data_IF_606692787858
#
_entry.id   IF_606692787858
#
_cell.length_a   1.000
_cell.length_b   1.000
_cell.length_c   1.000
_cell.angle_alpha   90.00
_cell.angle_beta   90.00
_cell.angle_gamma   90.00
#
_symmetry.space_group_name_H-M   'P 1'
#
loop_
_entity.id
_entity.type
_entity.pdbx_description
1 polymer ?
#
# COMPACT_ATOMS: atom_id res chain seq x y z
N UNK A 1 2.94 3.52 -21.67
CA UNK A 1 1.10 2.87 -21.97
C UNK A 1 1.14 2.09 -20.59
N UNK A 2 -0.73 2.11 -20.07
CA UNK A 2 -0.71 1.62 -18.78
C UNK A 2 -1.22 -0.21 -19.03
N UNK A 3 -0.84 -1.31 -18.61
CA UNK A 3 -1.23 -2.33 -18.51
C UNK A 3 -2.28 -3.01 -19.23
N UNK A 4 -2.07 -3.91 -19.92
CA UNK A 4 -3.11 -3.82 -20.50
C UNK A 4 -3.40 -6.00 -20.41
N UNK A 5 -2.43 -6.67 -19.93
CA UNK A 5 -2.04 -8.00 -19.88
C UNK A 5 -1.47 -8.18 -18.57
N UNK A 6 -1.97 -9.13 -17.68
CA UNK A 6 -1.08 -9.42 -16.77
C UNK A 6 0.28 -9.98 -17.22
N UNK A 7 0.83 -10.17 -18.48
CA UNK A 7 2.55 -9.72 -18.89
C UNK A 7 3.03 -8.59 -19.11
N UNK A 8 2.19 -7.85 -18.71
CA UNK A 8 2.68 -6.23 -18.98
C UNK A 8 3.29 -6.16 -17.40
N UNK A 9 2.46 -6.29 -16.71
CA UNK A 9 2.76 -6.04 -14.85
C UNK A 9 3.57 -7.34 -14.29
N UNK A 10 4.34 -7.07 -13.73
CA UNK A 10 5.64 -8.11 -12.71
C UNK A 10 4.75 -7.75 -11.02
N UNK A 11 4.95 -9.43 -10.62
CA UNK A 11 4.84 -8.83 -8.90
C UNK A 11 5.50 -9.21 -7.93
N UNK A 12 6.60 -8.71 -7.46
CA UNK A 12 7.48 -8.72 -6.35
C UNK A 12 6.89 -8.98 -5.18
N UNK A 13 7.53 -10.12 -4.39
CA UNK A 13 7.33 -10.59 -3.40
C UNK A 13 8.55 -10.43 -2.31
N UNK A 14 8.49 -10.08 -1.58
CA UNK A 14 9.38 -9.69 0.03
C UNK A 14 9.38 -11.24 0.54
N UNK A 15 10.63 -11.83 0.95
CA UNK A 15 10.66 -12.76 2.08
C UNK A 15 11.96 -12.92 2.06
N UNK A 16 12.39 -13.79 3.58
CA UNK A 16 13.43 -13.67 4.31
C UNK A 16 13.35 -14.89 4.79
N UNK A 17 13.63 -16.36 4.90
CA UNK A 17 14.28 -17.08 5.69
C UNK A 17 13.03 -18.13 6.12
N UNK A 18 11.98 -18.44 5.05
CA UNK A 18 11.00 -18.95 5.45
C UNK A 18 10.03 -19.20 3.98
N UNK A 19 11.03 -20.16 2.81
CA UNK A 19 10.37 -20.59 1.97
C UNK A 19 9.04 -21.52 1.54
N UNK A 20 8.89 -21.93 3.00
CA UNK A 20 7.55 -23.39 2.67
C UNK A 20 6.42 -22.15 3.24
N UNK A 21 6.48 -21.11 3.87
CA UNK A 21 5.50 -20.22 4.80
C UNK A 21 5.17 -19.20 3.71
N UNK A 22 6.44 -18.95 2.53
CA UNK A 22 5.84 -18.08 1.40
C UNK A 22 4.83 -18.92 0.29
N UNK A 23 5.47 -20.29 0.12
CA UNK A 23 5.05 -20.80 -0.81
C UNK A 23 3.33 -21.34 -0.65
N UNK A 24 2.42 -21.59 1.03
CA UNK A 24 1.46 -21.78 1.07
C UNK A 24 0.89 -20.67 1.15
N UNK A 25 1.01 -19.05 1.63
CA UNK A 25 0.30 -18.03 1.65
C UNK A 25 0.49 -17.54 0.61
N UNK A 26 1.59 -16.03 0.14
CA UNK A 26 1.41 -15.25 -0.96
C UNK A 26 1.60 -15.94 -2.32
N UNK A 27 2.47 -16.74 -2.29
CA UNK A 27 2.74 -17.64 -3.57
C UNK A 27 1.14 -18.63 -4.25
N UNK A 28 1.08 -19.21 -3.18
CA UNK A 28 0.22 -19.98 -3.33
C UNK A 28 -1.66 -19.58 -3.00
N UNK A 29 -1.71 -18.19 -2.71
CA UNK A 29 -2.70 -17.15 -2.80
C UNK A 29 -2.84 -16.48 -4.03
N UNK A 30 -1.75 -16.73 -4.90
CA UNK A 30 -2.36 -15.95 -5.66
C UNK A 30 -2.08 -16.98 -7.07
N UNK A 31 -1.71 -18.03 -6.87
CA UNK A 31 -2.03 -19.21 -7.97
C UNK A 31 -3.60 -19.63 -7.63
N UNK A 32 -4.32 -19.80 -6.32
CA UNK A 32 -5.48 -19.83 -6.21
C UNK A 32 -6.56 -18.48 -6.65
N UNK A 33 -5.56 -17.05 -7.06
CA UNK A 33 -6.54 -16.49 -7.57
C UNK A 33 -6.36 -16.54 -9.11
N UNK A 34 -5.79 -17.61 -9.51
CA UNK A 34 -5.69 -17.90 -10.78
C UNK A 34 -4.46 -17.11 -11.51
N UNK A 35 -3.87 -16.56 -10.85
CA UNK A 35 -2.99 -15.19 -11.17
C UNK A 35 -1.99 -15.39 -12.55
N UNK A 36 -2.11 -14.78 -13.96
CA UNK A 36 -0.94 -14.87 -14.96
C UNK A 36 0.12 -14.30 -14.74
N UNK A 37 0.31 -12.78 -14.14
CA UNK A 37 1.21 -12.54 -13.76
C UNK A 37 1.98 -12.88 -13.51
N UNK A 38 3.84 -12.69 -14.21
CA UNK A 38 5.06 -12.95 -13.44
C UNK A 38 5.06 -12.86 -12.31
N UNK A 39 5.44 -13.81 -11.16
CA UNK A 39 6.35 -13.59 -9.68
C UNK A 39 7.36 -13.91 -9.25
N UNK A 40 7.92 -12.61 -9.00
CA UNK A 40 9.25 -13.10 -8.64
C UNK A 40 9.47 -12.84 -6.69
N UNK A 41 10.06 -13.69 -6.22
CA UNK A 41 11.15 -13.83 -4.86
C UNK A 41 11.77 -12.70 -4.68
N UNK A 42 12.08 -11.85 -3.82
CA UNK A 42 13.24 -11.23 -3.65
C UNK A 42 13.50 -11.08 -2.47
N UNK A 43 14.61 -11.79 -2.34
CA UNK A 43 15.44 -12.11 -1.48
C UNK A 43 16.81 -11.51 -1.15
N UNK A 44 16.99 -11.09 0.09
CA UNK A 44 18.25 -10.66 0.34
C UNK A 44 20.00 -11.61 0.35
N UNK A 45 21.00 -11.14 0.09
CA UNK A 45 21.80 -12.17 -0.35
C UNK A 45 22.44 -12.81 0.84
N UNK A 46 22.13 -12.52 2.27
CA UNK A 46 22.14 -13.07 3.29
C UNK A 46 21.19 -14.05 3.74
N UNK A 47 20.31 -14.22 3.08
CA UNK A 47 19.35 -15.56 3.31
C UNK A 47 19.51 -16.86 3.16
N UNK A 48 19.90 -17.49 4.11
CA UNK A 48 20.45 -18.89 4.43
C UNK A 48 20.03 -19.70 3.44
N UNK A 49 18.42 -19.58 3.16
CA UNK A 49 17.38 -20.22 2.19
C UNK A 49 16.70 -20.18 0.77
N UNK A 50 17.94 -19.36 0.19
CA UNK A 50 18.24 -18.78 -1.01
C UNK A 50 17.55 -20.19 -2.03
N UNK A 51 18.78 -21.49 -2.04
CA UNK A 51 18.29 -22.68 -2.51
C UNK A 51 16.85 -23.08 -2.16
N UNK A 52 15.99 -22.83 -1.66
CA UNK A 52 15.19 -23.59 -1.15
C UNK A 52 13.94 -23.00 -2.17
N UNK A 53 14.24 -21.49 -2.06
CA UNK A 53 13.55 -20.62 -2.60
C UNK A 53 12.97 -21.06 -4.29
N UNK A 54 14.42 -21.25 -4.61
CA UNK A 54 15.05 -21.77 -5.96
C UNK A 54 14.45 -22.97 -6.28
N UNK A 55 14.40 -24.23 -5.52
CA UNK A 55 13.82 -25.38 -5.81
C UNK A 55 11.75 -25.25 -5.77
N UNK A 56 11.56 -24.10 -5.50
CA UNK A 56 10.02 -24.02 -4.83
C UNK A 56 9.75 -23.05 -5.95
N UNK A 57 10.51 -21.82 -6.59
CA UNK A 57 9.29 -21.10 -7.44
C UNK A 57 10.49 -21.00 -9.05
N UNK A 58 11.62 -21.91 -8.80
CA UNK A 58 12.39 -21.94 -10.04
C UNK A 58 13.42 -20.77 -10.14
N UNK A 59 14.63 -20.91 -10.83
CA UNK A 59 15.92 -20.07 -10.47
C UNK A 59 15.48 -18.79 -11.00
N UNK A 60 14.92 -18.99 -12.53
CA UNK A 60 14.40 -17.55 -13.13
C UNK A 60 13.25 -16.53 -12.17
N UNK A 61 13.02 -16.75 -11.43
CA UNK A 61 11.75 -16.66 -10.45
C UNK A 61 11.91 -15.64 -9.24
N UNK A 62 13.52 -16.11 -9.07
CA UNK A 62 14.20 -15.14 -7.87
C UNK A 62 15.45 -14.46 -7.97
N UNK A 63 15.15 -13.23 -7.33
CA UNK A 63 16.20 -12.18 -7.68
C UNK A 63 16.47 -11.66 -5.94
N UNK A 64 17.88 -11.88 -6.29
CA UNK A 64 18.49 -12.01 -5.15
C UNK A 64 19.49 -9.93 -5.27
N UNK A 65 19.34 -10.05 -3.92
CA UNK A 65 20.22 -8.25 -4.08
C UNK A 65 20.87 -8.62 -2.65
N UNK A 66 22.19 -7.20 -2.53
CA UNK A 66 22.38 -7.14 -1.95
C UNK A 66 22.46 -5.86 -0.59
N UNK A 67 21.93 -6.17 0.54
CA UNK A 67 21.55 -5.75 1.77
C UNK A 67 22.73 -4.82 2.19
N UNK A 68 23.74 -4.52 2.25
CA UNK A 68 25.33 -4.14 2.57
C UNK A 68 25.45 -2.82 1.37
N UNK A 69 24.98 -3.22 -0.06
CA UNK A 69 24.88 -2.75 -1.21
C UNK A 69 23.81 -1.51 -1.23
N UNK A 70 22.63 -2.03 -1.10
CA UNK A 70 21.55 -1.09 -0.56
C UNK A 70 21.66 0.09 0.48
N UNK A 71 22.08 -0.63 1.64
CA UNK A 71 22.73 0.30 2.70
C UNK A 71 23.77 1.59 2.56
N UNK A 72 24.73 0.86 1.68
CA UNK A 72 25.40 2.33 0.92
C UNK A 72 24.95 3.32 0.41
N UNK A 73 23.79 2.64 -0.82
CA UNK A 73 22.94 3.24 -1.57
C UNK A 73 22.05 4.46 -1.08
N UNK A 74 21.42 3.57 -0.23
CA UNK A 74 20.08 4.47 0.40
C UNK A 74 20.27 4.93 2.02
N UNK A 75 20.67 6.26 2.13
CA UNK A 75 20.59 6.62 3.40
C UNK A 75 18.86 6.77 3.83
N UNK A 76 18.29 6.25 4.21
CA UNK A 76 17.32 5.75 5.14
C UNK A 76 16.93 5.42 6.24
N UNK A 77 18.20 5.47 7.15
CA UNK A 77 17.39 5.21 8.47
C UNK A 77 17.72 6.43 8.92
N UNK A 78 16.71 6.70 9.60
CA UNK A 78 16.57 8.11 10.50
C UNK A 78 16.69 7.71 11.95
N UNK A 79 17.61 6.60 12.13
CA UNK A 79 17.38 6.39 13.52
C UNK A 79 19.32 5.16 14.19
N UNK A 80 19.49 5.51 12.92
CA UNK A 80 20.60 4.39 12.56
C UNK A 80 21.73 4.83 14.40
N UNK A 81 21.85 5.74 14.81
CA UNK A 81 22.80 5.86 16.22
C UNK A 81 22.00 5.08 17.00
N UNK A 82 20.57 4.43 17.53
CA UNK A 82 20.50 3.74 18.27
C UNK A 82 20.31 2.12 18.20
N UNK A 83 20.90 1.45 16.76
CA UNK A 83 20.03 0.38 16.94
C UNK A 83 21.58 -0.48 16.38
N UNK A 84 22.59 -0.17 16.50
CA UNK A 84 23.91 -0.74 16.30
C UNK A 84 23.61 -1.41 15.00
N UNK A 85 25.11 -1.85 14.40
CA UNK A 85 25.73 -2.75 13.44
C UNK A 85 24.82 -3.69 12.75
N UNK A 86 24.80 -4.82 13.98
CA UNK A 86 24.17 -5.63 14.47
C UNK A 86 22.53 -6.11 14.02
N UNK A 87 22.17 -5.35 14.64
CA UNK A 87 20.70 -5.26 13.99
C UNK A 87 19.80 -4.51 13.00
N UNK A 88 20.98 -3.90 11.92
CA UNK A 88 21.03 -3.02 10.98
C UNK A 88 19.88 -3.88 9.32
N UNK A 89 20.70 -4.87 9.65
CA UNK A 89 20.09 -5.64 8.56
C UNK A 89 18.82 -6.37 8.60
N UNK A 90 18.00 -6.35 9.02
CA UNK A 90 16.88 -7.35 9.72
C UNK A 90 15.49 -5.99 9.78
N UNK A 91 15.30 -5.98 8.02
CA UNK A 91 14.58 -4.91 7.65
C UNK A 91 13.76 -5.39 6.38
N UNK A 92 12.68 -4.59 6.09
CA UNK A 92 11.86 -5.01 5.23
C UNK A 92 12.29 -3.58 4.34
N UNK A 93 12.63 -2.53 4.79
CA UNK A 93 13.16 -1.33 3.81
C UNK A 93 14.09 -1.47 2.95
N UNK A 94 15.20 -1.77 2.64
CA UNK A 94 16.25 -2.47 1.85
C UNK A 94 15.72 -2.91 0.36
N UNK A 95 15.09 -4.01 1.08
CA UNK A 95 14.68 -5.01 -0.29
C UNK A 95 13.36 -3.87 -0.90
N UNK A 96 12.24 -3.50 0.00
CA UNK A 96 11.51 -2.08 -0.75
C UNK A 96 12.42 -1.15 -1.37
N UNK A 97 13.33 -0.61 -1.12
CA UNK A 97 13.88 -0.07 -1.95
C UNK A 97 14.63 -0.30 -3.48
N UNK A 98 14.92 -1.29 -3.69
CA UNK A 98 15.59 -2.34 -4.59
C UNK A 98 14.56 -2.46 -5.48
N UNK A 99 13.58 -2.87 -5.12
CA UNK A 99 11.68 -3.41 -5.80
C UNK A 99 11.86 -2.34 -7.12
N UNK A 100 11.94 -1.35 -7.11
CA UNK A 100 12.42 -0.27 -8.38
C UNK A 100 13.35 -0.96 -9.15
N UNK A 101 14.61 -1.09 -8.64
CA UNK A 101 15.63 -1.75 -9.91
C UNK A 101 15.40 -3.20 -10.40
N UNK A 102 15.03 -4.16 -9.49
CA UNK A 102 14.73 -5.30 -9.58
C UNK A 102 13.49 -5.08 -10.81
N UNK A 103 12.24 -4.68 -10.88
CA UNK A 103 11.44 -4.05 -11.78
C UNK A 103 12.39 -3.88 -13.00
N UNK A 104 13.23 -2.57 -13.12
CA UNK A 104 13.31 -2.31 -14.35
C UNK A 104 14.64 -3.41 -15.13
N UNK A 105 15.32 -4.06 -14.07
CA UNK A 105 16.40 -5.24 -14.45
C UNK A 105 15.73 -6.18 -15.15
N UNK A 106 14.47 -6.47 -14.54
CA UNK A 106 13.75 -7.54 -15.14
C UNK A 106 12.24 -7.16 -16.46
N UNK A 107 13.28 -5.85 -16.66
CA UNK A 107 11.90 -5.42 -17.98
C UNK A 107 10.61 -4.67 -18.40
N UNK A 108 10.37 -4.58 -16.83
CA UNK A 108 9.27 -4.15 -16.10
C UNK A 108 8.63 -2.58 -15.52
N UNK A 109 7.99 -1.96 -16.73
CA UNK A 109 7.79 -0.51 -15.91
C UNK A 109 6.54 -0.84 -14.70
N UNK A 110 5.61 -1.38 -15.00
CA UNK A 110 4.38 -1.73 -13.93
C UNK A 110 4.99 -2.97 -12.90
N UNK A 111 4.91 -2.89 -11.51
CA UNK A 111 5.27 -4.16 -10.28
C UNK A 111 4.06 -3.96 -9.45
N UNK A 112 3.69 -5.04 -8.89
CA UNK A 112 3.29 -4.66 -7.30
C UNK A 112 4.31 -5.25 -6.54
N UNK A 113 4.01 -5.05 -5.35
CA UNK A 113 5.13 -4.95 -4.17
C UNK A 113 4.37 -5.64 -3.22
N UNK A 114 4.67 -7.10 -3.17
CA UNK A 114 3.92 -7.93 -1.88
C UNK A 114 4.90 -8.62 -0.65
N UNK A 115 3.98 -8.82 0.76
CA UNK A 115 4.87 -9.31 1.61
C UNK A 115 4.52 -10.46 1.39
N UNK A 116 4.83 -11.51 2.18
CA UNK A 116 5.31 -13.18 1.87
C UNK A 116 4.03 -13.78 2.75
N UNK A 117 3.12 -13.32 3.26
CA UNK A 117 2.19 -13.84 4.18
C UNK A 117 1.12 -13.32 3.86
N UNK A 118 0.41 -13.58 3.02
CA UNK A 118 -1.06 -12.88 2.99
C UNK A 118 -1.31 -14.06 2.85
N UNK A 119 -2.52 -14.22 3.44
CA UNK A 119 -3.72 -15.41 3.42
C UNK A 119 -5.21 -15.29 2.27
N UNK A 120 -5.41 -14.22 2.08
CA UNK A 120 -6.68 -14.14 1.29
C UNK A 120 -6.96 -13.11 0.73
N UNK A 121 -7.58 -12.53 -0.17
CA UNK A 121 -8.13 -11.49 -0.92
C UNK A 121 -9.55 -11.17 -1.15
N UNK A 122 -10.31 -10.43 -1.16
CA UNK A 122 -11.64 -10.62 -1.24
C UNK A 122 -12.07 -9.70 -1.14
N UNK A 123 -13.02 -9.31 -1.77
CA UNK A 123 -14.04 -8.56 -1.72
C UNK A 123 -14.90 -8.28 -0.77
N UNK A 124 -15.09 -6.69 -0.15
CA UNK A 124 -16.13 -6.24 0.55
C UNK A 124 -17.78 -5.43 0.22
N UNK A 125 -18.32 -5.55 -0.04
CA UNK A 125 -19.66 -5.26 -0.44
C UNK A 125 -20.85 -4.80 0.77
N UNK A 126 -21.61 -4.10 0.65
CA UNK A 126 -22.51 -3.58 1.72
C UNK A 126 -23.73 -4.40 1.77
N UNK A 127 -24.01 -4.73 2.52
CA UNK A 127 -25.28 -5.75 2.29
C UNK A 127 -25.79 -5.15 3.20
N UNK A 128 -27.92 -5.44 3.39
CA UNK A 128 -28.43 -5.18 4.30
C UNK A 128 -28.47 -6.32 5.25
N UNK A 129 -28.62 -5.92 6.63
CA UNK A 129 -28.90 -6.66 7.78
C UNK A 129 -29.89 -6.93 7.73
N UNK A 130 -31.11 -8.20 8.11
CA UNK A 130 -31.82 -8.26 8.70
C UNK A 130 -32.41 -7.43 9.80
N UNK A 131 -33.37 -6.34 10.16
CA UNK A 131 -33.69 -6.04 11.20
C UNK A 131 -32.46 -4.88 11.71
N UNK A 132 -31.71 -4.68 10.97
CA UNK A 132 -30.93 -3.54 11.15
C UNK A 132 -31.30 -2.17 10.53
N UNK A 133 -30.89 -1.07 10.22
CA UNK A 133 -31.02 -0.05 9.17
C UNK A 133 -29.28 0.23 8.89
N UNK A 134 -28.14 -0.51 9.48
CA UNK A 134 -27.07 -0.55 9.05
C UNK A 134 -25.99 -1.80 8.15
N UNK A 135 -25.91 -0.91 6.71
CA UNK A 135 -25.17 -1.97 6.37
C UNK A 135 -23.92 -3.02 7.22
N UNK A 136 -23.85 -4.14 6.58
CA UNK A 136 -22.67 -5.08 6.71
C UNK A 136 -21.59 -5.19 6.00
N UNK A 137 -20.51 -5.56 5.86
CA UNK A 137 -19.62 -5.88 5.15
C UNK A 137 -18.88 -7.09 4.96
N UNK A 138 -20.02 -8.29 4.31
CA UNK A 138 -19.57 -9.86 4.28
C UNK A 138 -17.74 -9.79 3.20
N UNK A 139 -17.19 -10.76 3.39
CA UNK A 139 -16.44 -11.08 2.28
C UNK A 139 -16.70 -12.10 1.75
N UNK A 140 -16.25 -11.45 0.04
CA UNK A 140 -17.13 -12.67 -0.89
C UNK A 140 -15.44 -12.83 -1.29
N UNK A 141 -15.14 -14.27 -1.14
CA UNK A 141 -14.20 -14.93 -1.39
C UNK A 141 -13.83 -15.73 -2.58
N UNK A 142 -15.04 -16.13 -2.70
CA UNK A 142 -15.84 -16.98 -4.56
C UNK A 142 -15.55 -15.94 -5.49
N UNK A 143 -15.41 -14.61 -5.64
CA UNK A 143 -15.43 -13.45 -6.75
C UNK A 143 -14.09 -13.43 -7.21
N UNK A 144 -13.10 -13.93 -6.25
CA UNK A 144 -11.51 -13.35 -6.86
C UNK A 144 -10.77 -14.94 -7.23
N UNK A 145 -11.67 -15.73 -7.14
CA UNK A 145 -11.49 -17.43 -7.95
C UNK A 145 -11.85 -17.15 -9.58
N UNK A 146 -12.72 -16.74 -9.61
CA UNK A 146 -13.58 -16.42 -10.76
C UNK A 146 -12.73 -15.72 -12.08
N UNK A 147 -12.88 -16.54 -13.10
CA UNK A 147 -12.17 -16.15 -14.64
C UNK A 147 -13.53 -15.29 -15.40
N UNK A 148 -12.49 -14.39 -15.40
CA UNK A 148 -13.44 -13.43 -16.78
C UNK A 148 -13.32 -14.38 -18.02
N UNK A 149 -13.71 -13.37 -18.94
CA UNK A 149 -13.72 -14.03 -20.71
C UNK A 149 -12.27 -13.86 -20.62
N UNK A 150 -11.85 -14.96 -21.32
CA UNK A 150 -10.67 -15.08 -21.67
C UNK A 150 -9.87 -15.79 -20.90
N UNK A 151 -8.26 -15.33 -20.68
CA UNK A 151 -7.27 -16.11 -19.98
C UNK A 151 -7.26 -15.43 -19.07
N UNK A 152 -7.88 -13.93 -18.53
CA UNK A 152 -7.58 -13.04 -17.41
C UNK A 152 -8.07 -13.57 -16.21
N UNK A 153 -7.31 -13.52 -15.15
CA UNK A 153 -8.47 -13.77 -13.40
C UNK A 153 -9.32 -12.58 -13.22
N UNK A 154 -10.12 -12.43 -12.35
CA UNK A 154 -10.64 -11.24 -11.74
C UNK A 154 -9.55 -10.69 -11.40
N UNK A 155 -8.32 -11.17 -10.24
CA UNK A 155 -7.55 -10.53 -9.67
C UNK A 155 -6.85 -10.02 -10.51
N UNK A 156 -6.06 -10.52 -11.98
CA UNK A 156 -5.73 -9.77 -12.64
C UNK A 156 -6.07 -8.40 -12.81
N UNK A 157 -7.37 -8.82 -13.66
CA UNK A 157 -7.99 -7.51 -13.71
C UNK A 157 -7.94 -5.82 -13.04
N UNK A 158 -8.50 -6.46 -11.30
CA UNK A 158 -7.98 -5.74 -10.37
C UNK A 158 -6.89 -5.13 -10.60
N UNK A 159 -5.93 -5.62 -10.30
CA UNK A 159 -4.63 -5.59 -10.72
C UNK A 159 -4.16 -4.12 -11.90
N UNK A 160 -4.66 -4.42 -12.63
CA UNK A 160 -4.64 -3.92 -14.21
C UNK A 160 -5.54 -2.30 -14.10
N UNK A 161 -6.37 -2.43 -13.25
CA UNK A 161 -7.31 -1.33 -12.90
C UNK A 161 -6.46 -0.33 -11.91
N UNK A 162 -5.76 -1.02 -10.98
CA UNK A 162 -5.12 -0.38 -9.88
C UNK A 162 -3.82 1.05 -10.53
N UNK A 163 -3.40 0.11 -11.90
CA UNK A 163 -2.31 0.25 -12.75
C UNK A 163 -3.04 1.55 -13.77
N UNK A 164 -4.07 0.95 -14.04
CA UNK A 164 -4.83 2.71 -14.46
C UNK A 164 -5.20 3.74 -13.86
N UNK A 165 -5.53 3.64 -12.53
CA UNK A 165 -5.75 4.72 -11.45
C UNK A 165 -4.21 5.43 -11.48
N UNK A 166 -3.15 4.53 -11.27
CA UNK A 166 -1.64 5.37 -10.43
C UNK A 166 -1.01 6.15 -11.97
N UNK A 167 -1.57 5.58 -13.15
CA UNK A 167 -0.97 6.19 -14.07
C UNK A 167 -1.58 7.62 -14.43
N UNK A 168 -3.41 7.60 -13.78
CA UNK A 168 -4.21 8.89 -14.75
C UNK A 168 -3.76 10.08 -13.75
N UNK A 169 -2.74 10.02 -12.55
CA UNK A 169 -2.60 11.49 -11.75
C UNK A 169 -1.16 11.36 -11.84
N UNK A 170 -0.45 12.38 -12.05
CA UNK A 170 1.23 12.63 -12.09
C UNK A 170 1.88 12.44 -10.73
N UNK A 171 0.74 13.34 -9.33
CA UNK A 171 1.05 13.15 -7.98
C UNK A 171 0.97 11.99 -7.26
N UNK A 172 0.10 10.64 -7.71
CA UNK A 172 0.25 9.84 -7.64
C UNK A 172 1.26 8.62 -7.78
N UNK A 173 2.11 7.83 -6.59
CA UNK A 173 3.22 7.29 -6.94
C UNK A 173 2.80 6.48 -6.26
N UNK A 174 1.98 5.39 -5.42
CA UNK A 174 1.46 4.67 -5.08
C UNK A 174 0.44 4.04 -4.99
N UNK A 175 -0.28 2.76 -5.68
CA UNK A 175 -1.77 2.37 -4.84
C UNK A 175 -1.61 1.37 -4.28
N UNK A 176 -2.69 1.43 -3.05
CA UNK A 176 -2.36 0.12 -1.83
C UNK A 176 -4.36 -0.55 -1.87
N UNK A 177 -3.98 -1.70 -1.62
CA UNK A 177 -5.47 -2.68 -1.45
C UNK A 177 -5.56 -2.08 -0.03
N UNK A 178 -7.14 -2.01 0.50
CA UNK A 178 -7.36 -2.12 2.03
C UNK A 178 -6.96 -3.15 2.90
N UNK A 179 -6.93 -2.99 3.65
CA UNK A 179 -6.84 -4.18 4.99
C UNK A 179 -7.61 -4.31 5.75
N UNK A 180 -8.09 -5.14 6.24
CA UNK A 180 -9.44 -5.45 7.44
C UNK A 180 -8.91 -4.74 8.03
N UNK A 181 -8.12 -4.00 8.94
CA UNK A 181 -7.86 -3.26 10.12
C UNK A 181 -8.78 -1.53 8.97
N UNK A 182 -9.14 -1.72 7.80
CA UNK A 182 -9.60 -0.16 7.36
C UNK A 182 -11.09 -0.14 7.18
N UNK A 183 -11.70 -1.39 7.76
CA UNK A 183 -13.31 -1.92 7.84
C UNK A 183 -13.12 -1.93 9.39
N UNK A 184 -12.61 -1.45 10.17
CA UNK A 184 -12.88 -0.87 11.43
C UNK A 184 -13.97 -0.10 11.64
N UNK A 185 -15.32 -0.34 12.66
CA UNK A 185 -16.28 0.60 12.68
C UNK A 185 -17.43 0.30 10.97
N UNK A 186 -16.99 -1.01 10.39
CA UNK A 186 -18.24 -1.03 9.11
C UNK A 186 -18.33 0.42 8.54
N UNK A 187 -19.93 0.06 8.15
CA UNK A 187 -20.04 1.68 7.13
C UNK A 187 -20.03 2.56 7.92
N UNK A 188 -20.41 2.98 9.08
CA UNK A 188 -19.49 4.12 9.94
C UNK A 188 -18.32 4.66 10.15
N UNK A 189 -17.33 3.85 9.69
CA UNK A 189 -16.26 4.36 9.16
C UNK A 189 -15.89 5.19 8.51
N UNK A 190 -15.19 6.19 9.16
CA UNK A 190 -15.04 7.29 8.44
C UNK A 190 -14.01 7.18 7.12
N UNK A 191 -12.94 6.10 6.95
CA UNK A 191 -12.08 5.57 6.22
C UNK A 191 -13.21 4.97 4.84
N UNK A 192 -14.17 3.95 5.24
CA UNK A 192 -15.09 3.43 4.30
C UNK A 192 -15.97 4.66 3.39
N UNK A 193 -16.78 5.60 4.14
CA UNK A 193 -17.12 6.79 3.41
C UNK A 193 -16.33 7.35 3.17
N UNK A 194 -15.02 7.57 3.15
CA UNK A 194 -14.42 8.59 2.04
C UNK A 194 -14.20 7.83 0.49
N UNK A 195 -14.79 6.47 0.57
CA UNK A 195 -14.04 5.47 -0.42
C UNK A 195 -12.82 5.30 -0.79
N UNK A 196 -11.57 6.45 0.07
CA UNK A 196 -10.27 5.95 -0.45
C UNK A 196 -9.36 6.72 0.95
N UNK A 197 -7.94 6.48 0.61
CA UNK A 197 -7.53 6.91 2.25
C UNK A 197 -6.02 6.82 1.99
N UNK A 198 -5.28 8.33 1.91
CA UNK A 198 -4.07 8.56 1.87
C UNK A 198 -3.18 7.59 2.50
N UNK A 199 -2.91 6.43 2.26
CA UNK A 199 -1.76 5.44 2.22
C UNK A 199 -1.86 4.93 1.47
N UNK A 200 -0.48 3.80 1.55
CA UNK A 200 -0.40 2.42 0.75
C UNK A 200 0.50 1.52 1.81
N UNK A 201 -0.19 0.62 2.07
CA UNK A 201 0.52 -0.46 3.24
C UNK A 201 0.11 -1.76 2.54
N UNK A 202 1.96 -2.30 2.86
CA UNK A 202 2.05 -3.98 2.76
C UNK A 202 1.80 -4.09 0.92
N UNK A 203 0.69 -3.71 0.35
CA UNK A 203 0.55 -3.51 -0.65
C UNK A 203 0.68 -2.71 -1.85
N UNK A 204 1.62 -2.48 -2.94
CA UNK A 204 1.78 -1.14 -3.40
C UNK A 204 1.90 -1.49 -4.69
N UNK A 205 1.16 -0.88 -5.67
CA UNK A 205 0.97 -1.17 -7.21
C UNK A 205 1.70 0.37 -7.30
N UNK A 206 3.35 -0.01 -8.08
CA UNK A 206 4.24 0.86 -8.91
C UNK A 206 4.83 0.94 -10.04
N UNK A 207 4.74 2.51 -10.13
CA UNK A 207 5.58 2.56 -11.37
C UNK A 207 6.97 3.27 -11.64
N UNK A 208 8.12 2.67 -12.17
CA UNK A 208 9.56 2.38 -12.13
C UNK A 208 9.69 4.10 -12.73
N UNK A 209 8.84 5.16 -12.96
CA UNK A 209 9.27 5.82 -13.91
C UNK A 209 8.71 7.00 -12.61
N UNK A 210 8.10 7.19 -11.08
CA UNK A 210 7.54 7.59 -10.68
C UNK A 210 8.48 6.56 -8.77
N UNK A 211 9.11 6.48 -9.26
CA UNK A 211 10.49 6.14 -8.02
C UNK A 211 10.36 6.88 -6.75
N UNK A 212 9.72 6.54 -5.71
CA UNK A 212 9.92 7.23 -4.30
C UNK A 212 10.36 6.24 -3.39
N UNK A 213 10.69 6.74 -1.74
CA UNK A 213 11.83 5.79 -1.05
C UNK A 213 10.77 5.31 0.04
N UNK A 214 11.37 4.42 0.78
CA UNK A 214 10.98 3.73 2.16
C UNK A 214 12.61 4.34 2.90
N UNK A 215 11.14 4.64 4.43
CA UNK A 215 12.53 4.95 5.53
C UNK A 215 11.98 4.22 6.80
N UNK A 216 13.50 4.42 7.77
CA UNK A 216 13.21 3.77 8.86
C UNK A 216 13.35 1.83 8.35
N UNK A 217 13.57 1.46 9.97
CA UNK A 217 13.17 -0.20 10.17
C UNK A 217 12.25 -0.71 10.51
N UNK A 218 11.51 0.91 10.90
CA UNK A 218 10.06 0.01 11.62
C UNK A 218 9.21 1.50 10.85
N UNK A 219 7.67 0.53 10.58
CA UNK A 219 6.99 1.28 9.82
C UNK A 219 7.28 1.96 8.55
N UNK A 220 8.10 1.44 7.63
CA UNK A 220 8.80 1.57 6.62
C UNK A 220 7.74 2.30 5.76
N UNK A 221 6.34 1.66 5.79
CA UNK A 221 5.44 2.25 4.79
C UNK A 221 4.61 3.41 5.64
N UNK A 222 4.45 3.42 6.24
CA UNK A 222 4.36 4.44 7.30
C UNK A 222 5.20 5.84 7.41
N UNK A 223 6.15 5.69 7.23
CA UNK A 223 7.01 6.62 7.07
C UNK A 223 7.03 7.33 5.71
N UNK A 224 7.43 6.18 4.41
CA UNK A 224 7.05 6.35 3.23
C UNK A 224 5.88 7.79 2.61
N UNK A 225 4.80 7.15 3.30
CA UNK A 225 3.56 7.68 2.56
C UNK A 225 3.39 8.69 3.24
N UNK A 226 3.87 9.00 4.45
CA UNK A 226 4.10 10.44 5.10
C UNK A 226 4.49 11.47 4.92
N UNK A 227 6.28 10.61 4.72
CA UNK A 227 7.40 11.75 4.01
C UNK A 227 7.07 12.16 2.75
N UNK A 228 6.73 11.06 1.76
CA UNK A 228 6.35 11.52 0.56
C UNK A 228 5.38 12.30 -0.17
N UNK A 229 4.36 11.84 0.83
CA UNK A 229 3.38 11.97 0.28
C UNK A 229 3.43 13.93 0.82
N UNK A 230 4.36 14.69 2.05
CA UNK A 230 4.44 15.89 2.09
C UNK A 230 5.22 16.76 0.60
N UNK A 231 5.85 15.80 -0.25
CA UNK A 231 6.69 16.46 -1.15
C UNK A 231 5.74 16.07 -2.52
N UNK A 232 4.45 16.23 -1.91
CA UNK A 232 3.60 15.81 -3.73
C UNK A 232 3.80 14.54 -3.78
N UNK A 233 4.18 13.36 -3.55
CA UNK A 233 4.17 11.77 -4.14
C UNK A 233 3.46 11.12 -2.95
N UNK A 234 2.13 10.91 -3.92
CA UNK A 234 1.44 11.21 -2.96
C UNK A 234 1.05 9.07 -2.74
N UNK A 235 0.35 8.50 -1.93
CA UNK A 235 -0.31 6.85 -1.96
C UNK A 235 -1.68 7.25 -1.59
N UNK A 236 -2.68 6.39 -2.54
CA UNK A 236 -3.98 6.10 -2.67
C UNK A 236 -4.00 4.90 -2.10
N UNK A 237 -4.75 4.55 -1.21
CA UNK A 237 -5.90 2.92 -0.71
C UNK A 237 -7.54 3.22 -1.45
N UNK A 238 -7.70 2.62 -2.09
CA UNK A 238 -9.48 2.48 -2.24
C UNK A 238 -9.79 1.48 -1.65
N UNK A 239 -10.76 2.07 -0.83
CA UNK A 239 -11.55 1.48 0.05
C UNK A 239 -12.30 0.11 -0.23
N UNK A 240 -13.01 0.54 -1.50
CA UNK A 240 -13.85 -0.85 -2.30
C UNK A 240 -13.11 -1.25 -3.62
N UNK A 241 -11.74 -1.48 -3.38
CA UNK A 241 -11.32 -2.39 -3.88
C UNK A 241 -11.00 -3.99 -3.44
N UNK A 242 -10.24 -4.66 -3.97
CA UNK A 242 -10.19 -6.08 -3.07
C UNK A 242 -9.54 -5.55 -2.12
N UNK A 243 -9.64 -6.41 -0.73
CA UNK A 243 -9.05 -6.63 0.47
C UNK A 243 -8.09 -7.63 0.41
N UNK A 244 -7.09 -7.15 0.92
CA UNK A 244 -5.93 -8.06 1.21
C UNK A 244 -6.45 -8.45 2.90
N UNK A 245 -5.36 -9.97 3.47
CA UNK A 245 -5.65 -10.18 4.31
C UNK A 245 -4.14 -11.46 4.66
N UNK A 246 -3.50 -10.32 6.37
CA UNK A 246 -2.68 -11.06 6.42
C UNK A 246 -3.02 -11.44 7.89
N UNK A 247 -2.02 -12.86 8.66
CA UNK A 247 -2.34 -13.01 9.89
C UNK A 247 -1.30 -11.47 10.64
N UNK A 248 -1.36 -11.64 12.07
CA UNK A 248 -1.08 -10.33 12.95
C UNK A 248 0.93 -11.29 12.48
N UNK A 249 1.65 -9.87 12.27
CA UNK A 249 2.68 -9.86 12.39
C UNK A 249 3.65 -10.16 13.56
N UNK A 250 2.54 -10.41 14.93
CA UNK A 250 3.04 -10.33 16.08
C UNK A 250 2.76 -12.08 16.11
N UNK A 251 2.38 -12.69 15.54
CA UNK A 251 2.25 -14.49 15.91
C UNK A 251 3.06 -15.08 14.37
N UNK A 252 3.59 -14.21 13.69
CA UNK A 252 4.66 -14.96 12.88
C UNK A 252 5.63 -15.26 12.89
N UNK A 253 6.48 -16.19 13.11
CA UNK A 253 7.98 -16.47 12.87
C UNK A 253 9.05 -15.33 11.91
N UNK A 254 10.05 -14.97 11.86
CA UNK A 254 11.22 -14.44 10.61
C UNK A 254 10.14 -12.82 10.43
N UNK A 255 11.32 -12.50 9.70
CA UNK A 255 10.96 -11.12 9.55
C UNK A 255 10.94 -10.20 10.49
N UNK A 256 10.74 -8.94 10.28
CA UNK A 256 10.34 -7.58 11.43
C UNK A 256 10.15 -8.22 12.91
N UNK A 257 9.68 -9.55 13.10
CA UNK A 257 8.63 -10.13 13.93
C UNK A 257 10.33 -10.24 14.94
N UNK A 258 11.31 -10.43 15.33
CA UNK A 258 12.26 -10.02 15.95
C UNK A 258 12.41 -9.23 16.76
N UNK A 259 12.53 -7.94 15.83
CA UNK A 259 12.56 -6.79 16.47
C UNK A 259 11.34 -6.40 17.02
N UNK A 260 10.31 -6.69 17.10
CA UNK A 260 9.00 -6.56 18.03
C UNK A 260 9.30 -7.20 19.38
N UNK A 261 9.96 -8.44 19.48
CA UNK A 261 10.06 -9.01 20.55
C UNK A 261 11.20 -8.33 21.46
N UNK A 262 12.29 -8.09 20.47
CA UNK A 262 13.40 -7.39 21.33
C UNK A 262 13.08 -5.85 22.07
N UNK A 263 12.24 -4.93 21.01
CA UNK A 263 11.93 -4.00 21.40
C UNK A 263 10.66 -3.20 21.85
N UNK A 264 9.53 -4.11 21.36
CA UNK A 264 7.98 -3.98 21.96
C UNK A 264 7.86 -3.45 21.00
N UNK A 265 6.55 -3.33 20.59
CA UNK A 265 5.68 -2.72 19.23
C UNK A 265 5.55 -1.44 19.53
N UNK A 266 5.40 -0.60 20.83
CA UNK A 266 5.44 1.12 20.99
C UNK A 266 6.57 1.80 20.35
N UNK A 267 7.65 0.69 19.89
CA UNK A 267 9.05 1.67 19.45
C UNK A 267 8.89 1.55 17.65
N UNK A 268 7.68 0.90 17.02
CA UNK A 268 7.43 1.28 15.73
C UNK A 268 6.56 2.65 15.50
N UNK A 269 5.55 3.40 17.19
CA UNK A 269 4.86 4.28 16.53
C UNK A 269 5.54 5.10 17.26
N UNK A 270 6.44 4.92 18.14
CA UNK A 270 8.06 6.57 18.40
C UNK A 270 8.43 6.57 17.70
N UNK A 271 9.16 5.63 16.68
CA UNK A 271 10.18 5.50 15.07
C UNK A 271 9.05 6.62 14.18
N UNK A 272 8.18 6.47 13.97
CA UNK A 272 7.07 7.38 13.10
C UNK A 272 7.27 8.57 13.47
N UNK A 273 7.06 8.88 14.83
CA UNK A 273 6.93 10.21 15.46
C UNK A 273 7.73 11.03 15.45
N UNK A 274 9.00 10.62 15.41
CA UNK A 274 10.61 10.91 15.42
C UNK A 274 10.77 11.36 13.98
N UNK A 275 10.22 10.75 12.80
CA UNK A 275 10.68 10.70 11.83
C UNK A 275 9.87 11.88 11.00
N UNK A 276 8.70 11.88 11.50
CA UNK A 276 7.19 12.56 10.75
C UNK A 276 7.15 13.88 12.29
N UNK A 277 7.87 14.39 13.15
CA UNK A 277 7.68 15.29 14.09
C UNK A 277 6.25 15.94 13.52
N UNK A 278 4.94 16.77 14.21
CA UNK A 278 3.78 17.37 13.83
C UNK A 278 2.72 16.60 13.30
N UNK A 279 3.47 15.74 12.28
CA UNK A 279 2.41 14.75 11.18
C UNK A 279 2.46 13.44 11.95
N UNK A 280 3.05 13.00 13.01
CA UNK A 280 2.60 11.96 13.69
C UNK A 280 2.49 11.78 15.06
N UNK A 281 2.19 11.58 15.53
CA UNK A 281 1.74 12.05 17.28
C UNK A 281 1.56 10.46 17.73
N UNK A 282 1.74 10.13 18.90
CA UNK A 282 2.01 8.40 19.87
C UNK A 282 0.79 9.12 20.63
N UNK A 283 -0.33 7.80 20.86
CA UNK A 283 -1.44 7.49 21.40
C UNK A 283 -2.05 6.45 22.10
N UNK A 284 -2.73 6.25 22.77
CA UNK A 284 -3.44 4.66 23.24
C UNK A 284 -4.09 4.78 22.26
N UNK A 285 -4.11 3.10 21.95
CA UNK A 285 -5.45 2.97 20.89
C UNK A 285 -6.11 1.20 21.46
N UNK A 286 -7.40 1.27 21.31
CA UNK A 286 -7.87 0.03 22.07
C UNK A 286 -8.19 -0.05 23.30
N UNK A 287 -9.48 -0.12 23.95
CA UNK A 287 -10.68 -0.28 24.40
C UNK A 287 -10.57 -1.23 25.58
N UNK A 288 -10.33 -2.62 24.82
CA UNK A 288 -9.93 -4.29 25.61
C UNK A 288 -8.67 -4.08 26.21
N UNK A 289 -7.96 -3.86 25.19
CA UNK A 289 -6.66 -4.30 24.92
C UNK A 289 -5.86 -2.98 24.28
N UNK A 290 -5.42 -2.27 25.95
CA UNK A 290 -4.78 -0.66 25.05
C UNK A 290 -3.51 -1.14 24.73
N UNK A 291 -2.95 -0.36 23.79
CA UNK A 291 -1.83 -0.32 23.02
C UNK A 291 -1.31 0.70 22.27
N UNK A 292 -0.25 1.10 22.63
CA UNK A 292 0.21 2.66 22.22
C UNK A 292 0.17 2.22 20.35
N UNK A 293 0.40 3.44 20.09
CA UNK A 293 -0.15 3.76 18.60
C UNK A 293 0.49 4.88 17.96
N UNK A 294 0.76 5.14 16.75
CA UNK A 294 0.96 6.20 16.14
C UNK A 294 -0.84 6.46 15.35
N UNK A 295 -0.56 7.81 15.68
CA UNK A 295 -1.94 9.14 14.54
C UNK A 295 -1.26 9.56 14.00
N UNK A 296 -1.89 9.84 12.96
CA UNK A 296 -1.31 10.47 11.50
C UNK A 296 -2.53 11.48 11.51
N UNK A 297 -1.55 13.21 11.02
CA UNK A 297 -2.15 14.17 11.22
C UNK A 297 -2.37 14.13 9.46
N UNK A 298 -3.16 13.97 8.65
CA UNK A 298 -3.37 14.11 7.63
C UNK A 298 -3.44 15.20 6.89
N UNK A 299 -3.92 16.29 7.55
CA UNK A 299 -3.85 17.93 7.01
C UNK A 299 -2.48 18.27 7.26
N UNK A 300 -1.55 17.71 7.73
CA UNK A 300 -0.07 17.66 7.40
C UNK A 300 0.75 16.92 7.08
N UNK A 301 0.56 16.13 6.50
CA UNK A 301 0.78 14.83 5.58
C UNK A 301 0.36 15.44 4.32
N UNK A 302 -0.44 15.92 4.16
CA UNK A 302 -0.70 16.29 2.47
C UNK A 302 0.28 17.21 1.64
N UNK A 303 0.23 17.17 0.80
CA UNK A 303 1.76 18.05 -0.17
C UNK A 303 1.27 19.46 0.29
N UNK A 304 2.65 20.07 0.91
CA UNK A 304 2.61 21.49 1.23
C UNK A 304 2.74 22.35 -0.19
N UNK A 305 3.17 21.32 -1.06
CA UNK A 305 4.03 22.09 -2.21
C UNK A 305 3.84 21.08 -3.71
N UNK A 306 3.25 21.15 -4.15
CA UNK A 306 3.12 20.06 -5.16
C UNK A 306 4.52 20.01 -6.28
N UNK A 307 5.35 19.66 -7.17
CA UNK A 307 6.00 19.58 -7.91
C UNK A 307 5.32 20.45 -9.21
N UNK A 308 6.18 21.00 -10.13
CA UNK A 308 5.81 21.84 -11.44
C UNK A 308 5.23 20.42 -11.87
N UNK A 309 5.80 19.42 -12.32
CA UNK A 309 6.08 18.20 -13.22
C UNK A 309 4.66 17.25 -12.72
N UNK A 310 4.16 17.68 -11.73
CA UNK A 310 2.58 17.34 -11.09
C UNK A 310 1.10 18.05 -11.46
N UNK A 311 1.72 19.13 -12.15
CA UNK A 311 0.84 19.90 -12.16
C UNK A 311 0.25 19.66 -13.61
N UNK A 312 -1.21 19.63 -13.70
CA UNK A 312 -1.52 19.05 -15.23
C UNK A 312 -1.66 20.37 -15.66
N UNK A 313 -0.72 20.47 -17.32
CA UNK A 313 -0.93 21.85 -18.49
C UNK A 313 -2.33 22.45 -18.05
N UNK A 314 -3.32 22.37 -18.39
CA UNK A 314 -4.46 22.53 -18.26
C UNK A 314 -5.37 22.44 -17.22
N UNK A 315 -5.12 23.12 -15.82
CA UNK A 315 -6.20 22.45 -14.66
C UNK A 315 -7.39 22.92 -14.92
N UNK A 316 -7.17 24.26 -15.47
CA UNK A 316 -8.58 25.15 -15.36
C UNK A 316 -9.44 24.48 -16.31
N UNK A 317 -9.48 24.61 -17.35
CA UNK A 317 -10.11 24.10 -18.53
C UNK A 317 -10.98 22.49 -18.16
N UNK A 318 -10.44 21.78 -17.30
CA UNK A 318 -11.56 20.23 -17.32
C UNK A 318 -11.83 20.86 -15.89
N UNK A 319 -11.70 21.59 -15.19
CA UNK A 319 -12.10 22.23 -13.82
C UNK A 319 -13.39 23.26 -14.01
N UNK A 320 -13.22 24.14 -15.13
CA UNK A 320 -14.41 25.16 -15.47
C UNK A 320 -15.67 24.53 -15.50
N UNK A 321 -15.46 22.95 -16.66
CA UNK A 321 -16.92 22.02 -16.57
C UNK A 321 -17.50 21.25 -15.54
N UNK A 322 -16.32 21.16 -14.43
CA UNK A 322 -16.88 20.79 -12.57
C UNK A 322 -17.23 21.85 -11.98
N UNK A 323 -16.59 23.12 -12.26
CA UNK A 323 -16.67 23.69 -11.22
C UNK A 323 -17.35 25.40 -11.12
N UNK A 324 -18.63 25.34 -12.42
CA UNK A 324 -19.49 26.03 -12.60
C UNK A 324 -20.14 26.87 -11.53
N UNK A 325 -20.35 25.81 -10.22
CA UNK A 325 -20.99 26.02 -9.46
C UNK A 325 -20.49 26.02 -7.76
N UNK A 326 -19.22 25.83 -7.81
CA UNK A 326 -18.61 26.03 -6.29
C UNK A 326 -17.89 27.78 -6.43
N UNK A 327 -18.67 28.30 -6.27
CA UNK A 327 -18.47 29.52 -5.32
C UNK A 327 -17.43 29.29 -3.93
N UNK A 328 -16.43 29.42 -3.98
CA UNK A 328 -15.84 29.21 -2.73
C UNK A 328 -15.83 30.46 -2.16
N UNK A 329 -16.40 30.97 -1.64
CA UNK A 329 -16.60 31.72 -0.44
C UNK A 329 -16.19 31.24 0.58
N UNK A 330 -14.66 31.39 1.19
CA UNK A 330 -14.63 30.65 2.94
C UNK A 330 -15.33 30.96 3.13
N UNK A 331 -16.37 30.29 4.10
CA UNK A 331 -16.69 30.59 5.58
C UNK A 331 -16.18 30.53 6.27
N UNK A 332 -16.02 31.99 6.94
CA UNK A 332 -15.04 32.15 8.09
C UNK A 332 -14.99 31.51 9.19
N UNK A 333 -15.98 30.56 9.69
CA UNK A 333 -16.42 29.84 10.56
C UNK A 333 -15.56 28.42 10.52
N UNK A 334 -15.76 27.55 9.22
CA UNK A 334 -15.25 26.51 8.92
C UNK A 334 -13.60 26.40 8.51
N UNK A 335 -13.48 25.61 9.55
CA UNK A 335 -12.00 24.67 9.64
C UNK A 335 -12.10 24.16 8.75
N UNK A 336 -12.07 24.47 7.33
CA UNK A 336 -11.73 23.75 6.06
C UNK A 336 -10.25 23.25 6.11
N UNK A 337 -10.22 22.11 6.66
CA UNK A 337 -9.53 20.81 5.87
C UNK A 337 -9.89 20.67 4.85
N UNK A 338 -9.20 20.46 3.90
CA UNK A 338 -9.20 19.09 2.93
C UNK A 338 -9.79 17.97 3.27
N UNK A 339 -9.93 17.74 4.41
CA UNK A 339 -10.06 16.25 5.13
C UNK A 339 -11.19 16.66 6.22
N UNK A 340 -12.50 17.34 5.77
CA UNK A 340 -13.15 17.69 6.75
C UNK A 340 -14.17 16.04 6.84
N UNK A 341 -13.79 15.61 7.70
CA UNK A 341 -14.63 14.05 7.82
C UNK A 341 -16.16 14.10 7.43
N UNK A 342 -16.62 15.05 7.81
CA UNK A 342 -17.97 15.25 6.96
C UNK A 342 -18.78 15.64 5.98
N UNK A 343 -17.58 16.13 4.99
CA UNK A 343 -17.80 16.79 3.74
C UNK A 343 -18.18 15.14 2.85
N UNK A 344 -19.33 15.62 2.81
CA UNK A 344 -20.20 14.48 1.59
C UNK A 344 -18.88 15.10 0.47
N UNK A 345 -18.65 13.97 -0.19
CA UNK A 345 -17.79 14.57 -1.41
C UNK A 345 -18.84 14.76 -2.46
N UNK A 346 -18.77 15.96 -3.26
CA UNK A 346 -19.59 16.17 -4.21
C UNK A 346 -19.50 15.04 -4.98
N UNK A 347 -21.00 14.40 -5.47
CA UNK A 347 -21.37 13.49 -6.36
C UNK A 347 -20.69 13.72 -7.58
N UNK A 348 -19.84 14.94 -8.07
CA UNK A 348 -19.53 15.32 -9.54
C UNK A 348 -17.78 15.35 -9.00
N UNK A 349 -17.06 14.68 -8.00
CA UNK A 349 -15.52 14.78 -8.29
C UNK A 349 -15.64 13.98 -9.43
N UNK A 350 -14.97 14.78 -10.02
CA UNK A 350 -14.00 14.05 -11.50
C UNK A 350 -13.43 12.32 -11.64
N UNK A 351 -12.94 12.10 -10.46
CA UNK A 351 -12.68 10.28 -9.67
C UNK A 351 -13.46 9.56 -9.97
N UNK A 352 -15.37 9.96 -9.88
CA UNK A 352 -16.50 9.41 -10.42
C UNK A 352 -16.70 8.96 -12.14
N UNK A 353 -16.54 9.79 -12.76
CA UNK A 353 -16.51 9.47 -14.32
C UNK A 353 -16.09 8.99 -15.07
N UNK A 354 -14.46 9.17 -14.72
CA UNK A 354 -13.60 8.65 -15.84
C UNK A 354 -12.75 7.45 -15.28
N UNK A 355 -12.70 6.45 -13.89
CA UNK A 355 -12.12 5.71 -13.57
C UNK A 355 -12.65 4.81 -12.30
N UNK A 356 -13.59 5.13 -11.34
CA UNK A 356 -14.40 4.54 -10.25
C UNK A 356 -15.58 3.75 -11.25
N UNK A 357 -16.44 4.20 -11.72
CA UNK A 357 -17.65 3.55 -12.40
C UNK A 357 -17.11 1.88 -13.08
N UNK A 358 -16.23 2.10 -13.30
CA UNK A 358 -15.46 0.67 -13.86
C UNK A 358 -14.80 -0.30 -13.04
N UNK A 359 -14.96 -0.24 -11.84
CA UNK A 359 -14.36 -1.11 -10.65
C UNK A 359 -15.29 -1.78 -10.41
N UNK A 360 -16.82 -1.86 -10.32
CA UNK A 360 -17.67 -2.30 -9.84
C UNK A 360 -18.41 -2.93 -10.94
#
# INVERSE_FOLDING_TARGET
MTPKSPNDFLILILSYGRPDFMATHTWGLLDTCNCKARKVVCLSDDDPTIDEYKKLCGDENVFIYSKIESEKKYDIDLLDCYWGKSLSRKATVWGRNEQFRMARELGYRWFIVLDDDYIGVSFRRPMARKGSDKPFFPVFKEDMVAQMDGDMSVFDHCCIKCFELLDSAPWMYAVGLPQAGDFLGGAESKVFKRSWIWKAMNVFFCDTHKEYRYYGRFNDDVNAYVLNGKRGQMSLTLTHAPSINQPSTQSVKGGVTDLYKMFGTYVKSLTSAVANPGAVTVGVMGNITPRVHHHIHWDISAPMVVPEECCKEKPLDYCKECLHDVSFTPDPNRTTSFLDPDAVPPEDICLSKNGIENFF
#
